data_IF_329162453221
#
_entry.id   IF_329162453221
#
_cell.length_a   1.000
_cell.length_b   1.000
_cell.length_c   1.000
_cell.angle_alpha   90.00
_cell.angle_beta   90.00
_cell.angle_gamma   90.00
#
_symmetry.space_group_name_H-M   'P 1'
#
loop_
_entity.id
_entity.type
_entity.pdbx_description
1 polymer ?
#
# COMPACT_ATOMS: atom_id res chain seq x y z
N UNK A 1 -10.49 -23.78 -1.60
CA UNK A 1 -11.60 -23.52 -0.60
C UNK A 1 -11.42 -22.28 -0.27
N UNK A 2 -11.76 -21.57 -0.67
CA UNK A 2 -12.22 -20.10 -0.33
C UNK A 2 -12.94 -19.62 -1.29
N UNK A 3 -13.70 -20.46 -2.39
CA UNK A 3 -14.37 -20.14 -3.49
C UNK A 3 -15.57 -19.32 -3.18
N UNK A 4 -16.18 -19.22 -2.23
CA UNK A 4 -17.50 -18.57 -1.49
C UNK A 4 -17.36 -17.45 -0.67
N UNK A 5 -16.04 -17.27 -0.48
CA UNK A 5 -15.89 -15.62 0.41
C UNK A 5 -16.98 -14.35 -0.51
N UNK A 6 -17.29 -13.69 0.02
CA UNK A 6 -18.04 -12.76 -0.29
C UNK A 6 -16.86 -11.60 -0.82
N UNK A 7 -16.58 -11.08 -2.16
CA UNK A 7 -15.50 -10.64 -2.54
C UNK A 7 -15.29 -9.03 -1.82
N UNK A 8 -16.54 -8.66 -1.27
CA UNK A 8 -16.46 -7.32 -0.36
C UNK A 8 -15.78 -8.23 1.08
N UNK A 9 -16.08 -9.12 1.51
CA UNK A 9 -15.40 -9.47 2.47
C UNK A 9 -13.70 -9.57 2.72
N UNK A 10 -13.71 -9.88 1.60
CA UNK A 10 -12.03 -10.24 1.00
C UNK A 10 -11.29 -9.02 1.07
N UNK A 11 -12.20 -7.88 0.24
CA UNK A 11 -12.08 -6.93 0.21
C UNK A 11 -11.16 -5.54 1.63
N UNK A 12 -12.21 -6.04 2.22
CA UNK A 12 -12.14 -5.68 3.80
C UNK A 12 -11.04 -6.08 4.39
N UNK A 13 -11.01 -7.38 4.49
CA UNK A 13 -9.80 -8.18 5.21
C UNK A 13 -8.42 -7.17 4.46
N UNK A 14 -8.24 -7.34 3.55
CA UNK A 14 -7.05 -6.63 2.81
C UNK A 14 -7.14 -5.20 3.14
N UNK A 15 -8.15 -4.55 3.68
CA UNK A 15 -8.26 -3.04 3.75
C UNK A 15 -7.37 -3.24 5.13
N UNK A 16 -7.66 -3.71 6.07
CA UNK A 16 -7.79 -4.18 7.71
C UNK A 16 -6.39 -4.71 7.61
N UNK A 17 -5.74 -5.58 7.09
CA UNK A 17 -4.68 -5.59 6.74
C UNK A 17 -3.12 -4.70 6.34
N UNK A 18 -3.42 -3.75 5.27
CA UNK A 18 -2.72 -3.08 4.87
C UNK A 18 -2.84 -2.08 5.98
N UNK A 19 -3.68 -1.76 6.47
CA UNK A 19 -3.41 -0.45 8.00
C UNK A 19 -2.56 -1.00 8.74
N UNK A 20 -2.76 -2.26 9.10
CA UNK A 20 -2.38 -2.90 10.46
C UNK A 20 -0.72 -2.94 10.17
N UNK A 21 -0.63 -3.60 8.60
CA UNK A 21 0.60 -3.57 8.25
C UNK A 21 1.56 -2.43 7.77
N UNK A 22 0.82 -1.14 7.71
CA UNK A 22 1.50 0.08 7.82
C UNK A 22 1.66 0.67 9.05
N UNK A 23 0.92 0.18 9.99
CA UNK A 23 1.29 0.79 11.20
C UNK A 23 2.47 0.45 11.84
N UNK A 24 2.82 -1.04 11.79
CA UNK A 24 3.60 -2.24 12.06
C UNK A 24 5.15 -1.35 11.72
N UNK A 25 5.11 -1.39 10.25
CA UNK A 25 6.16 -0.74 8.93
C UNK A 25 6.66 0.45 8.77
N UNK A 26 5.68 0.96 9.65
CA UNK A 26 5.46 2.62 9.42
C UNK A 26 6.86 3.54 9.69
N UNK A 27 8.10 3.08 10.86
CA UNK A 27 9.28 3.22 10.84
C UNK A 27 10.11 3.10 9.70
N UNK A 28 10.26 1.89 9.10
CA UNK A 28 10.84 1.33 8.10
C UNK A 28 10.39 2.52 6.37
N UNK A 29 9.21 2.62 6.76
CA UNK A 29 8.44 3.61 5.51
C UNK A 29 8.89 4.80 5.25
N UNK A 30 9.06 5.41 6.97
CA UNK A 30 9.08 6.61 7.10
C UNK A 30 10.57 7.57 7.00
N UNK A 31 11.79 6.13 7.25
CA UNK A 31 12.82 6.36 6.82
C UNK A 31 12.83 6.15 5.10
N UNK A 32 12.64 5.59 4.44
CA UNK A 32 12.10 5.35 3.03
C UNK A 32 11.64 6.49 1.97
N UNK A 33 10.53 7.12 2.97
CA UNK A 33 10.12 8.10 2.67
C UNK A 33 10.52 9.50 2.21
N UNK A 34 11.45 9.86 3.49
CA UNK A 34 12.16 10.86 4.04
C UNK A 34 13.16 11.00 3.00
N UNK A 35 14.37 9.75 2.44
CA UNK A 35 15.27 9.75 1.27
C UNK A 35 15.02 9.51 0.20
N UNK A 36 13.68 9.20 -0.49
CA UNK A 36 13.46 9.13 -1.86
C UNK A 36 12.37 10.48 -1.98
N UNK A 37 11.87 10.92 -1.44
CA UNK A 37 10.64 11.71 -1.54
C UNK A 37 10.67 13.27 -1.02
N UNK A 38 11.93 13.32 -0.46
CA UNK A 38 11.93 14.86 0.28
C UNK A 38 11.34 15.71 0.23
N UNK A 39 10.24 15.17 1.10
CA UNK A 39 9.23 16.40 1.75
C UNK A 39 9.39 17.99 1.73
N UNK A 40 8.76 18.55 0.90
CA UNK A 40 8.90 20.14 0.92
C UNK A 40 8.97 20.46 2.18
N UNK A 41 9.43 21.17 2.94
CA UNK A 41 9.13 21.46 4.42
C UNK A 41 8.62 22.92 4.15
N UNK A 42 7.49 22.63 4.57
CA UNK A 42 6.59 23.75 4.84
C UNK A 42 7.12 24.72 6.05
N UNK A 43 8.22 25.59 5.69
CA UNK A 43 8.56 27.01 6.30
C UNK A 43 7.40 27.55 7.08
N UNK A 44 6.60 27.10 7.93
CA UNK A 44 5.49 27.77 8.39
C UNK A 44 5.73 27.90 10.13
N UNK A 45 5.78 28.91 10.55
CA UNK A 45 6.24 29.46 11.71
C UNK A 45 5.03 28.80 12.86
N UNK A 46 4.09 27.43 12.09
CA UNK A 46 3.54 26.97 13.29
C UNK A 46 3.99 25.82 13.40
N UNK A 47 4.77 25.52 14.42
CA UNK A 47 5.21 24.38 15.11
C UNK A 47 5.75 23.00 14.48
N UNK A 48 7.07 22.46 15.40
CA UNK A 48 7.53 21.50 14.56
C UNK A 48 6.67 19.83 14.53
N UNK A 49 5.57 20.63 15.95
CA UNK A 49 4.59 19.18 15.62
C UNK A 49 3.49 18.84 14.79
N UNK A 50 3.06 19.94 14.09
CA UNK A 50 2.71 20.10 12.51
C UNK A 50 3.49 19.35 11.95
N UNK A 51 4.59 19.05 11.27
CA UNK A 51 5.82 18.87 10.78
C UNK A 51 5.90 17.58 11.10
N UNK A 52 5.83 17.21 11.79
CA UNK A 52 6.42 15.38 12.60
C UNK A 52 4.90 14.92 12.30
N UNK A 53 3.60 15.59 12.08
CA UNK A 53 2.27 14.65 12.22
C UNK A 53 2.51 14.61 10.55
N UNK A 54 2.52 15.67 9.84
CA UNK A 54 2.27 15.37 8.25
C UNK A 54 3.21 14.55 8.06
N UNK A 55 4.59 14.20 8.15
CA UNK A 55 5.54 13.66 7.72
C UNK A 55 4.92 11.84 8.24
N UNK A 56 4.75 11.74 9.29
CA UNK A 56 4.08 10.23 10.14
C UNK A 56 2.55 9.91 8.78
N UNK A 57 1.75 10.97 8.47
CA UNK A 57 0.57 10.60 7.83
C UNK A 57 0.90 10.60 6.59
N UNK A 58 2.01 11.10 5.61
CA UNK A 58 2.08 10.76 4.40
C UNK A 58 3.59 9.67 4.64
N UNK A 59 3.88 9.36 5.12
CA UNK A 59 4.11 7.91 5.32
C UNK A 59 3.34 6.65 5.79
N UNK A 60 3.05 6.95 6.17
CA UNK A 60 1.50 6.07 7.20
C UNK A 60 0.71 5.72 5.25
N UNK A 61 0.40 7.10 4.78
CA UNK A 61 -0.04 6.56 3.47
C UNK A 61 0.70 6.30 2.36
N UNK A 62 1.84 6.34 2.10
CA UNK A 62 3.05 5.65 1.34
C UNK A 62 2.50 3.96 1.68
N UNK A 63 2.94 3.67 2.96
CA UNK A 63 2.70 2.36 3.32
C UNK A 63 1.84 1.55 3.29
N UNK A 64 0.53 2.32 3.16
CA UNK A 64 -0.61 1.77 3.06
C UNK A 64 -1.14 1.47 1.40
N UNK A 65 -0.43 2.74 0.91
CA UNK A 65 -0.47 2.12 -0.53
C UNK A 65 0.10 1.06 -1.33
N UNK A 66 1.84 0.66 -0.47
CA UNK A 66 2.43 -0.59 -0.69
C UNK A 66 1.89 -1.19 -0.80
N UNK A 67 1.05 -1.43 0.83
CA UNK A 67 0.78 -2.88 1.42
C UNK A 67 -1.00 -3.09 0.83
N UNK A 68 -1.38 -2.26 0.48
CA UNK A 68 -2.69 -2.29 -0.22
C UNK A 68 -3.15 -3.28 -1.85
N UNK A 69 -2.48 -2.75 -2.45
CA UNK A 69 -2.68 -4.02 -3.61
C UNK A 69 -1.59 -5.21 -3.73
N UNK A 70 -0.92 -5.42 -2.88
CA UNK A 70 0.06 -6.40 -2.36
C UNK A 70 -1.41 -7.55 -1.29
N UNK A 71 -2.26 -6.63 -0.75
CA UNK A 71 -3.49 -7.82 0.41
C UNK A 71 -4.04 -8.31 -0.78
N UNK A 72 -4.77 -7.11 -1.96
CA UNK A 72 -5.65 -7.23 -2.90
C UNK A 72 -5.59 -8.20 -3.40
N UNK A 73 -4.35 -8.29 -4.56
CA UNK A 73 -3.96 -9.62 -5.17
C UNK A 73 -3.46 -10.83 -4.45
N UNK A 74 -3.14 -11.25 -3.00
CA UNK A 74 -3.22 -11.96 -2.19
C UNK A 74 -4.47 -12.60 -1.79
N UNK A 75 -6.15 -11.72 -1.65
CA UNK A 75 -6.83 -12.26 -1.00
C UNK A 75 -8.29 -11.66 -1.95
N UNK A 76 -8.43 -11.01 -2.62
CA UNK A 76 -9.54 -11.06 -3.73
C UNK A 76 -9.44 -12.12 -5.06
N UNK A 77 -10.53 -12.35 -5.18
CA UNK A 77 -10.46 -13.34 -6.64
C UNK A 77 -9.88 -12.63 -7.90
N UNK A 78 -9.14 -13.38 -8.70
CA UNK A 78 -8.12 -12.95 -9.39
C UNK A 78 -9.38 -11.90 -10.67
N UNK A 79 -10.40 -12.45 -10.72
CA UNK A 79 -11.30 -11.69 -11.60
C UNK A 79 -11.60 -10.27 -11.39
N UNK A 80 -11.30 -9.67 -10.11
CA UNK A 80 -12.05 -8.75 -9.39
C UNK A 80 -10.69 -7.83 -9.53
N UNK A 81 -9.32 -8.23 -9.08
CA UNK A 81 -8.42 -7.16 -9.00
C UNK A 81 -7.77 -5.92 -9.49
N UNK A 82 -8.51 -5.67 -10.67
CA UNK A 82 -8.51 -5.19 -11.83
C UNK A 82 -9.35 -3.43 -11.36
N UNK A 83 -10.50 -4.39 -11.24
CA UNK A 83 -11.58 -3.16 -10.43
C UNK A 83 -11.24 -2.55 -9.60
N UNK A 84 -10.61 -3.31 -8.11
CA UNK A 84 -10.31 -3.07 -6.94
C UNK A 84 -8.90 -1.94 -6.57
N UNK A 85 -7.58 -2.20 -7.79
CA UNK A 85 -6.65 -1.33 -8.30
C UNK A 85 -6.80 -0.34 -8.50
N UNK A 86 -7.63 -0.62 -9.71
CA UNK A 86 -8.57 1.20 -10.37
C UNK A 86 -9.00 1.31 -9.11
N UNK A 87 -10.04 1.33 -8.53
CA UNK A 87 -10.44 2.24 -7.72
C UNK A 87 -9.51 2.60 -6.82
N UNK A 88 -8.35 2.15 -6.33
CA UNK A 88 -7.28 3.16 -5.39
C UNK A 88 -6.67 3.54 -6.21
N UNK A 89 -6.08 3.18 -7.35
CA UNK A 89 -5.28 4.08 -8.48
C UNK A 89 -6.02 5.75 -8.70
N UNK A 90 -7.39 5.79 -8.58
CA UNK A 90 -7.66 7.16 -8.65
C UNK A 90 -6.98 8.23 -7.53
N UNK A 91 -7.92 7.78 -6.44
CA UNK A 91 -7.65 8.72 -4.86
C UNK A 91 -6.21 8.97 -4.82
N UNK A 92 -5.26 7.94 -4.99
CA UNK A 92 -3.93 7.72 -4.54
C UNK A 92 -3.56 8.52 -5.58
N UNK A 93 -3.73 8.72 -6.52
CA UNK A 93 -3.05 10.07 -7.89
C UNK A 93 -3.74 10.99 -7.95
N UNK A 94 -4.20 11.48 -7.08
CA UNK A 94 -5.06 12.85 -6.71
C UNK A 94 -4.36 13.05 -5.41
N UNK A 95 -4.29 12.00 -4.41
CA UNK A 95 -2.98 12.47 -2.81
C UNK A 95 -1.88 13.32 -3.09
N UNK A 96 -1.31 12.80 -4.13
CA UNK A 96 -0.08 12.76 -4.06
C UNK A 96 0.65 14.01 -5.04
N UNK A 97 0.69 15.46 -4.15
CA UNK A 97 0.93 16.44 -5.20
C UNK A 97 2.78 16.01 -5.88
N UNK A 98 2.91 15.41 -6.90
CA UNK A 98 4.27 14.81 -7.55
C UNK A 98 3.85 14.01 -8.20
N UNK A 99 2.48 13.30 -9.10
CA UNK A 99 1.58 12.02 -9.39
C UNK A 99 3.10 11.29 -10.27
N UNK A 100 3.59 12.18 -11.02
CA UNK A 100 4.16 11.17 -12.23
C UNK A 100 5.52 10.43 -11.55
N UNK A 101 6.40 10.71 -10.73
CA UNK A 101 7.00 10.20 -9.39
C UNK A 101 6.47 8.94 -8.48
N UNK A 102 5.66 9.11 -8.32
CA UNK A 102 5.01 8.26 -7.70
C UNK A 102 4.04 7.21 -8.54
N UNK A 103 3.63 7.53 -9.24
CA UNK A 103 3.38 6.55 -10.50
C UNK A 103 3.71 5.14 -10.62
N UNK A 104 5.70 5.77 -11.26
CA UNK A 104 6.59 4.62 -11.19
C UNK A 104 6.79 3.64 -9.56
N UNK A 105 6.83 4.38 -9.25
CA UNK A 105 6.77 3.83 -7.52
C UNK A 105 5.86 2.66 -7.39
N UNK A 106 4.16 3.54 -7.65
CA UNK A 106 2.81 2.52 -7.53
C UNK A 106 3.20 1.13 -8.43
N UNK A 107 3.72 1.65 -9.96
CA UNK A 107 4.06 0.29 -10.55
C UNK A 107 5.22 -1.06 -10.02
N UNK A 108 6.15 0.06 -9.60
CA UNK A 108 6.94 -1.09 -8.60
C UNK A 108 6.37 -2.33 -7.50
N UNK A 109 5.32 -1.28 -6.85
CA UNK A 109 4.87 -1.64 -5.64
C UNK A 109 3.80 -2.86 -5.87
N UNK A 110 3.13 -2.66 -7.22
CA UNK A 110 2.50 -3.54 -7.73
C UNK A 110 2.62 -4.73 -7.78
N UNK A 111 3.74 -4.82 -8.79
CA UNK A 111 4.32 -5.41 -9.41
C UNK A 111 5.33 -6.48 -8.35
N UNK A 112 6.27 -5.82 -6.84
CA UNK A 112 6.54 -6.61 -6.06
C UNK A 112 5.40 -7.14 -5.18
N UNK A 113 4.55 -6.54 -5.09
CA UNK A 113 3.18 -7.29 -4.52
C UNK A 113 2.52 -8.80 -5.64
N UNK A 114 2.44 -8.43 -6.80
CA UNK A 114 1.69 -9.66 -7.07
C UNK A 114 3.26 -10.49 -7.00
N UNK A 115 4.40 -10.43 -6.91
CA UNK A 115 5.57 -11.08 -6.85
C UNK A 115 5.41 -12.07 -5.62
N UNK A 116 5.23 -11.37 -4.41
CA UNK A 116 5.13 -11.43 -3.33
C UNK A 116 4.10 -12.58 -3.20
N UNK A 117 2.67 -12.14 -3.27
CA UNK A 117 1.74 -13.33 -3.42
C UNK A 117 1.79 -14.57 -3.85
N UNK A 118 2.35 -14.62 -5.60
CA UNK A 118 2.52 -15.72 -6.13
C UNK A 118 3.77 -16.78 -5.64
N UNK A 119 5.22 -16.22 -4.85
CA UNK A 119 5.49 -16.22 -4.50
C UNK A 119 5.29 -17.23 -3.00
N UNK A 120 4.11 -16.97 -2.00
CA UNK A 120 3.84 -17.26 -0.92
C UNK A 120 2.54 -18.00 -1.52
N UNK A 121 1.99 -17.81 -2.48
CA UNK A 121 1.11 -19.22 -2.90
C UNK A 121 1.81 -20.28 -3.37
N UNK A 122 3.19 -20.38 -4.24
CA UNK A 122 4.24 -21.25 -4.43
C UNK A 122 4.89 -22.33 -3.20
N UNK A 123 5.10 -21.08 -1.99
CA UNK A 123 5.69 -22.02 -0.91
C UNK A 123 4.27 -22.64 -0.26
N UNK A 124 3.07 -21.92 -0.02
CA UNK A 124 1.59 -22.49 0.68
C UNK A 124 1.12 -24.42 -0.05
N UNK A 125 1.61 -23.87 -1.39
CA UNK A 125 1.43 -25.28 -2.36
C UNK A 125 2.48 -26.35 -1.68
N UNK A 126 3.70 -25.99 -1.84
CA UNK A 126 4.87 -26.60 -1.29
C UNK A 126 5.14 -27.33 0.60
N UNK A 127 4.37 -26.24 0.66
CA UNK A 127 4.05 -27.30 2.37
C UNK A 127 2.83 -27.99 2.96
N UNK A 128 2.23 -27.82 1.70
CA UNK A 128 1.06 -29.04 1.69
C UNK A 128 0.92 -30.19 1.14
N UNK A 129 1.94 -30.15 0.28
CA UNK A 129 2.44 -31.86 -0.57
C UNK A 129 3.60 -33.05 0.68
#
# INVERSE_FOLDING_TARGET
MLEKKSVFLSAVYSFIAAIISSIIFLPVFNNFYLSNFNPIKFNSMFSLWSYGFDIKLNSFLFAFSFFLPLFILALVPNKQWLAWLILIFIPFTMVLVGGSKHLLWFVIFTLAGWLLARGGLLVYKKLKQ
#
